data_IF_558862228975
#
_entry.id   IF_558862228975
#
_cell.length_a   1.000
_cell.length_b   1.000
_cell.length_c   1.000
_cell.angle_alpha   90.00
_cell.angle_beta   90.00
_cell.angle_gamma   90.00
#
_symmetry.space_group_name_H-M   'P 1'
#
loop_
_entity.id
_entity.type
_entity.pdbx_description
1 polymer ?
#
# COMPACT_ATOMS: atom_id res chain seq x y z
N UNK A 1 39.57 -21.24 13.59
CA UNK A 1 39.12 -20.46 14.91
C UNK A 1 37.56 -20.05 13.26
N UNK A 2 36.76 -21.04 13.99
CA UNK A 2 34.78 -20.84 13.55
C UNK A 2 34.32 -19.42 14.27
N UNK A 3 34.28 -18.47 14.04
CA UNK A 3 33.65 -17.91 14.46
C UNK A 3 32.01 -17.71 13.81
N UNK A 4 31.50 -17.93 15.29
CA UNK A 4 30.14 -18.43 15.50
C UNK A 4 29.54 -16.92 15.07
N UNK A 5 28.66 -16.65 13.76
CA UNK A 5 28.09 -15.92 13.54
C UNK A 5 26.46 -15.47 14.42
N UNK A 6 26.72 -14.54 15.40
CA UNK A 6 25.18 -14.28 15.84
C UNK A 6 23.96 -14.50 15.07
N UNK A 7 23.20 -15.06 15.27
CA UNK A 7 21.94 -15.42 14.32
C UNK A 7 21.20 -13.76 14.30
N UNK A 8 20.97 -12.88 13.52
CA UNK A 8 19.78 -12.08 13.33
C UNK A 8 18.60 -11.92 13.90
N UNK A 9 18.45 -10.93 14.66
CA UNK A 9 16.99 -11.14 14.95
C UNK A 9 16.24 -11.26 13.91
N UNK A 10 14.77 -11.86 14.57
CA UNK A 10 13.74 -11.91 13.39
C UNK A 10 13.11 -10.34 12.65
N UNK A 11 12.85 -10.10 11.20
CA UNK A 11 12.36 -9.25 11.05
C UNK A 11 11.16 -8.77 11.19
N UNK A 12 10.55 -7.94 11.49
CA UNK A 12 9.09 -7.64 11.66
C UNK A 12 8.15 -7.60 10.39
N UNK A 13 7.78 -8.25 10.15
CA UNK A 13 7.01 -8.47 8.47
C UNK A 13 5.48 -8.32 8.57
N UNK A 14 4.95 -8.11 7.76
CA UNK A 14 3.34 -7.51 7.87
C UNK A 14 3.36 -7.93 6.86
N UNK A 15 1.85 -8.66 5.98
CA UNK A 15 1.36 -8.75 5.29
C UNK A 15 0.55 -7.34 4.88
N UNK A 16 0.49 -6.81 4.04
CA UNK A 16 -1.07 -5.61 3.87
C UNK A 16 -1.13 -5.60 2.57
N UNK A 17 -2.35 -4.42 2.67
CA UNK A 17 -2.76 -3.85 1.01
C UNK A 17 -4.13 -5.30 0.49
N UNK A 18 -3.30 -5.61 -0.87
CA UNK A 18 -4.67 -5.88 -1.75
C UNK A 18 -4.35 -7.78 -1.20
N UNK A 19 -3.31 -8.21 -0.54
CA UNK A 19 -3.50 -9.51 -0.10
C UNK A 19 -4.43 -9.88 1.08
N UNK A 20 -4.33 -8.69 2.11
CA UNK A 20 -4.98 -8.87 3.21
C UNK A 20 -6.62 -8.70 2.62
N UNK A 21 -7.03 -7.23 2.09
CA UNK A 21 -8.62 -7.21 1.52
C UNK A 21 -8.87 -8.48 0.56
N UNK A 22 -8.18 -8.83 -0.19
CA UNK A 22 -8.86 -9.88 -1.14
C UNK A 22 -9.22 -11.20 -0.20
N UNK A 23 -8.24 -11.83 0.52
CA UNK A 23 -8.40 -12.96 1.16
C UNK A 23 -9.78 -12.83 2.51
N UNK A 24 -10.10 -11.37 2.95
CA UNK A 24 -10.88 -11.82 3.95
C UNK A 24 -12.09 -10.85 3.05
N UNK A 25 -12.21 -11.11 2.14
CA UNK A 25 -13.38 -11.19 1.11
C UNK A 25 -14.05 -12.72 -0.06
N UNK A 26 -13.02 -13.47 0.28
CA UNK A 26 -12.61 -14.84 0.73
C UNK A 26 -12.73 -15.01 -1.73
N UNK A 27 -11.29 -13.78 -1.83
CA UNK A 27 -11.09 -13.58 -3.40
C UNK A 27 -10.19 -14.43 -3.51
N UNK A 28 -9.41 -14.98 -4.60
CA UNK A 28 -7.91 -15.56 -4.75
C UNK A 28 -6.97 -14.73 -4.81
N UNK A 29 -6.08 -14.51 -3.86
CA UNK A 29 -4.95 -13.57 -3.61
C UNK A 29 -4.04 -13.97 -4.36
N UNK A 30 -3.27 -13.17 -5.55
CA UNK A 30 -2.01 -13.65 -6.31
C UNK A 30 -1.11 -12.95 -5.95
N UNK A 31 -1.02 -11.52 -5.61
CA UNK A 31 0.34 -10.94 -5.24
C UNK A 31 0.16 -10.66 -3.81
N UNK A 32 1.36 -10.87 -3.22
CA UNK A 32 1.48 -10.79 -1.75
C UNK A 32 2.82 -9.51 -1.45
N UNK A 33 2.11 -8.33 -0.96
CA UNK A 33 2.86 -7.24 -0.32
C UNK A 33 3.10 -7.35 1.01
N UNK A 34 4.58 -7.14 1.28
CA UNK A 34 5.36 -7.57 2.64
C UNK A 34 5.99 -5.73 2.89
N UNK A 35 5.50 -5.62 4.60
CA UNK A 35 6.05 -4.40 5.18
C UNK A 35 7.13 -4.90 6.13
N UNK A 36 8.07 -4.40 6.00
CA UNK A 36 9.25 -4.70 7.29
C UNK A 36 9.22 -3.26 8.16
N UNK A 37 9.13 -3.44 9.05
CA UNK A 37 9.12 -2.54 10.24
C UNK A 37 10.53 -2.48 11.05
N UNK A 38 11.49 -1.65 11.44
CA UNK A 38 12.61 -1.51 12.42
C UNK A 38 13.64 -1.80 11.47
N UNK A 39 13.79 -2.28 10.58
CA UNK A 39 14.82 -2.66 9.52
C UNK A 39 15.64 -1.55 8.86
N UNK A 40 17.02 -2.07 7.96
CA UNK A 40 17.75 -0.97 7.33
C UNK A 40 17.79 -1.96 6.25
N UNK A 41 17.89 -1.25 5.16
CA UNK A 41 18.27 -1.68 3.66
C UNK A 41 19.43 -3.08 4.03
N UNK A 42 20.32 -2.59 4.52
CA UNK A 42 21.92 -3.27 4.61
C UNK A 42 21.13 -4.76 6.13
N UNK A 43 20.48 -4.62 7.00
CA UNK A 43 19.60 -5.78 7.24
C UNK A 43 18.55 -6.52 6.60
N UNK A 44 18.02 -5.99 5.65
CA UNK A 44 17.54 -6.96 4.16
C UNK A 44 18.65 -7.46 3.47
N UNK A 45 19.89 -6.74 3.06
CA UNK A 45 20.96 -7.63 2.21
C UNK A 45 21.85 -8.43 3.10
N UNK A 46 21.95 -8.52 4.44
CA UNK A 46 22.25 -9.46 5.59
C UNK A 46 21.60 -10.73 5.48
N UNK A 47 20.43 -10.57 5.23
CA UNK A 47 19.65 -11.92 4.77
C UNK A 47 19.10 -12.44 3.36
N UNK A 48 20.29 -11.77 2.67
CA UNK A 48 19.94 -12.15 1.04
C UNK A 48 19.04 -11.83 0.16
N UNK A 49 18.20 -10.91 0.63
CA UNK A 49 17.25 -9.94 -0.14
C UNK A 49 18.26 -9.29 -0.90
N UNK A 50 16.74 -9.48 -2.27
CA UNK A 50 17.42 -8.55 -3.57
C UNK A 50 16.75 -7.21 -3.59
N UNK A 51 17.79 -5.68 -3.87
CA UNK A 51 16.54 -4.97 -3.48
C UNK A 51 16.14 -4.55 -5.07
N UNK A 52 15.47 -3.66 -5.38
CA UNK A 52 14.52 -3.55 -6.33
C UNK A 52 13.78 -2.40 -6.59
N UNK A 53 14.24 -1.63 -7.83
CA UNK A 53 13.86 -0.02 -8.22
C UNK A 53 15.06 0.53 -7.20
N UNK A 54 15.16 1.71 -8.08
CA UNK A 54 16.07 2.73 -7.73
C UNK A 54 15.45 3.86 -6.58
N UNK A 55 14.56 3.63 -6.35
CA UNK A 55 13.50 5.24 -5.60
C UNK A 55 13.35 4.83 -4.48
N UNK A 56 12.56 3.26 -4.50
CA UNK A 56 12.20 2.88 -2.86
C UNK A 56 12.80 1.42 -2.31
N UNK A 57 12.44 1.60 -1.09
CA UNK A 57 13.20 0.54 -0.39
C UNK A 57 12.55 -0.74 -0.35
N UNK A 58 12.72 -1.72 -1.81
CA UNK A 58 12.06 -2.68 -1.82
C UNK A 58 12.71 -3.36 -2.66
N UNK A 59 12.45 -5.05 -1.88
CA UNK A 59 13.75 -6.20 -2.00
C UNK A 59 12.63 -7.40 -2.13
N UNK A 60 13.02 -8.09 -3.02
CA UNK A 60 12.86 -9.41 -3.44
C UNK A 60 13.24 -10.53 -2.10
N UNK A 61 12.25 -11.23 -1.86
CA UNK A 61 12.98 -12.61 -0.70
C UNK A 61 13.57 -13.27 -1.41
N UNK A 62 14.96 -13.75 -1.14
CA UNK A 62 15.54 -14.72 -1.62
C UNK A 62 14.68 -16.13 -2.80
N UNK A 63 13.85 -16.49 -1.67
CA UNK A 63 13.24 -17.77 -2.60
C UNK A 63 11.97 -18.07 -3.23
N UNK A 64 11.09 -16.48 -2.42
CA UNK A 64 9.77 -16.83 -2.69
C UNK A 64 9.51 -15.11 -4.02
N UNK A 65 10.26 -15.09 -3.87
CA UNK A 65 10.40 -13.30 -5.08
C UNK A 65 9.35 -12.55 -4.78
N UNK A 66 8.88 -12.92 -3.43
CA UNK A 66 7.79 -12.20 -3.07
C UNK A 66 8.48 -10.59 -2.63
N UNK A 67 7.49 -9.58 -2.76
CA UNK A 67 7.59 -8.09 -2.62
C UNK A 67 8.25 -7.03 -1.21
N UNK A 68 9.22 -6.82 -0.83
CA UNK A 68 9.05 -6.59 0.58
C UNK A 68 9.39 -5.10 0.92
N UNK A 69 8.76 -4.19 0.89
CA UNK A 69 9.10 -2.90 1.14
C UNK A 69 9.58 -2.37 3.02
N UNK A 70 10.83 -2.11 3.37
CA UNK A 70 10.63 -1.42 3.78
C UNK A 70 9.56 0.04 4.98
N UNK A 71 9.02 -0.46 5.97
CA UNK A 71 8.15 0.98 6.50
C UNK A 71 8.53 2.28 6.11
N UNK A 72 7.61 2.67 5.67
CA UNK A 72 8.19 4.65 4.54
C UNK A 72 7.28 5.44 4.97
N UNK A 73 7.63 6.86 5.43
CA UNK A 73 6.68 8.01 5.42
C UNK A 73 7.00 8.41 3.50
N UNK A 74 5.99 8.94 3.14
CA UNK A 74 5.93 10.12 1.95
C UNK A 74 5.52 11.59 2.42
N UNK A 75 6.28 12.20 1.58
CA UNK A 75 5.95 13.49 1.96
C UNK A 75 6.32 14.21 0.39
N UNK A 76 5.48 15.17 0.15
CA UNK A 76 5.03 15.75 -0.71
C UNK A 76 6.09 17.06 -0.96
N UNK A 77 7.39 16.94 -1.36
CA UNK A 77 8.24 18.25 -1.54
C UNK A 77 7.81 19.17 -3.02
N UNK A 78 7.20 18.92 -3.90
CA UNK A 78 7.16 19.91 -5.27
C UNK A 78 5.54 18.51 -6.12
N UNK A 79 5.20 19.96 -6.66
CA UNK A 79 3.70 19.14 -7.33
C UNK A 79 4.23 18.18 -8.38
N UNK A 80 3.28 17.50 -8.50
CA UNK A 80 3.43 15.76 -9.69
C UNK A 80 4.00 14.83 -9.10
N UNK A 81 4.44 13.84 -9.61
CA UNK A 81 4.59 12.40 -9.20
C UNK A 81 5.85 12.53 -8.61
N UNK A 82 7.32 13.48 -9.13
CA UNK A 82 8.67 13.53 -8.95
C UNK A 82 8.81 14.21 -7.62
N UNK A 83 7.81 14.95 -7.44
CA UNK A 83 7.92 15.75 -5.76
C UNK A 83 7.98 15.06 -4.67
N UNK A 84 8.56 13.24 -4.36
CA UNK A 84 7.99 12.52 -3.42
C UNK A 84 9.74 12.65 -2.53
N UNK A 85 9.90 12.82 -1.40
CA UNK A 85 10.58 12.70 -0.62
C UNK A 85 9.92 11.11 -0.18
N UNK A 86 11.12 10.13 -0.25
CA UNK A 86 10.68 8.91 0.63
C UNK A 86 11.38 8.79 1.38
N UNK A 87 10.57 8.83 2.84
CA UNK A 87 11.78 8.62 4.06
C UNK A 87 11.72 7.18 4.95
N UNK A 88 12.83 6.29 4.26
CA UNK A 88 13.04 4.57 5.30
C UNK A 88 12.96 5.13 5.77
N UNK A 89 13.11 4.72 7.15
CA UNK A 89 13.78 4.87 8.68
C UNK A 89 13.51 3.45 9.49
N UNK A 90 14.11 2.79 10.18
CA UNK A 90 13.71 2.06 11.31
C UNK A 90 12.82 2.49 12.52
N UNK A 91 12.74 3.51 12.32
CA UNK A 91 11.51 4.36 13.35
C UNK A 91 10.73 4.33 13.12
N UNK A 92 10.16 4.70 11.64
CA UNK A 92 8.88 4.40 10.90
C UNK A 92 7.78 3.46 11.26
N UNK A 93 7.10 3.45 12.02
CA UNK A 93 6.16 3.03 12.30
C UNK A 93 5.01 1.84 11.21
N UNK A 94 4.75 0.82 11.70
CA UNK A 94 3.61 0.01 10.75
C UNK A 94 2.31 1.14 10.33
N UNK A 95 1.67 1.92 11.41
CA UNK A 95 1.00 2.61 11.69
C UNK A 95 1.09 3.72 10.60
N UNK A 96 2.24 4.45 10.77
CA UNK A 96 2.47 5.94 9.14
C UNK A 96 3.02 5.42 7.93
N UNK A 97 3.10 3.98 8.22
CA UNK A 97 3.34 3.70 6.65
C UNK A 97 1.94 2.76 6.02
N UNK A 98 0.69 2.28 6.93
CA UNK A 98 -0.76 2.33 6.59
C UNK A 98 -0.85 3.80 6.44
N UNK A 99 -0.74 4.89 7.22
CA UNK A 99 -1.45 6.16 6.86
C UNK A 99 -1.25 6.65 5.75
N UNK A 100 -0.02 6.12 4.65
CA UNK A 100 0.32 7.07 3.33
C UNK A 100 -0.41 6.10 2.33
N UNK A 101 -1.10 4.77 2.73
CA UNK A 101 -2.05 4.68 1.49
C UNK A 101 -3.20 4.90 1.22
N UNK A 102 -3.56 4.85 -0.28
CA UNK A 102 -5.11 5.29 -0.86
C UNK A 102 -5.85 4.89 -0.26
N UNK A 103 -6.90 4.04 0.40
CA UNK A 103 -8.01 3.38 0.84
C UNK A 103 -7.91 2.51 1.84
N UNK A 104 -8.76 2.40 3.32
CA UNK A 104 -8.27 2.12 4.49
C UNK A 104 -8.77 0.61 4.11
N UNK A 105 -9.70 0.40 3.21
CA UNK A 105 -9.72 -1.60 2.80
C UNK A 105 -8.40 -2.16 2.78
N UNK A 106 -7.32 -1.04 2.27
CA UNK A 106 -5.74 -1.21 1.63
C UNK A 106 -4.83 -1.06 2.95
N UNK A 107 -5.39 -0.46 4.16
CA UNK A 107 -4.06 -0.48 5.02
C UNK A 107 -4.76 -0.70 5.78
N UNK A 108 -5.01 -2.23 6.16
CA UNK A 108 -5.01 -3.01 6.58
C UNK A 108 -3.74 -4.03 6.83
N UNK A 109 -3.27 -4.42 7.48
CA UNK A 109 -1.97 -5.30 7.73
C UNK A 109 -2.28 -6.58 9.06
N UNK A 110 -1.63 -7.95 8.50
CA UNK A 110 -1.81 -9.06 9.35
C UNK A 110 -0.38 -9.42 9.52
N UNK A 111 0.18 -9.93 10.93
CA UNK A 111 1.12 -10.72 10.60
C UNK A 111 1.63 -11.56 9.67
N UNK A 112 2.90 -12.16 9.73
CA UNK A 112 3.15 -12.51 8.79
C UNK A 112 2.89 -14.37 8.94
N UNK A 113 2.67 -14.78 10.23
CA UNK A 113 1.95 -16.07 10.37
C UNK A 113 0.55 -16.27 10.16
N UNK A 114 -0.26 -14.70 10.01
CA UNK A 114 -1.65 -15.13 10.02
C UNK A 114 -2.41 -16.05 9.72
N UNK A 115 -3.10 -16.72 10.38
CA UNK A 115 -3.89 -18.10 9.98
C UNK A 115 -5.96 -17.22 9.45
N UNK A 116 -5.67 -16.22 9.30
CA UNK A 116 -7.09 -15.42 8.96
C UNK A 116 -7.76 -15.21 9.91
N UNK A 117 -7.41 -15.16 11.16
CA UNK A 117 -8.59 -14.75 12.25
C UNK A 117 -7.75 -13.34 12.63
N UNK A 118 -9.08 -12.42 12.57
CA UNK A 118 -9.13 -10.99 12.43
C UNK A 118 -8.85 -10.48 13.75
N UNK A 119 -8.91 -10.61 14.51
CA UNK A 119 -8.30 -10.59 16.34
C UNK A 119 -6.65 -10.06 16.30
N UNK A 120 -5.99 -10.80 15.23
CA UNK A 120 -4.72 -10.85 14.82
C UNK A 120 -4.34 -9.55 14.08
N UNK A 121 -4.99 -8.77 12.96
CA UNK A 121 -5.38 -7.82 12.18
C UNK A 121 -5.04 -6.42 12.72
N UNK A 122 -4.01 -5.36 12.46
CA UNK A 122 -3.27 -4.45 12.93
C UNK A 122 -4.25 -3.56 12.09
N UNK A 123 -5.33 -2.89 12.31
CA UNK A 123 -6.56 -2.26 11.40
C UNK A 123 -6.37 -0.93 12.24
N UNK A 124 -5.85 0.12 12.01
CA UNK A 124 -5.46 1.33 12.66
C UNK A 124 -6.90 2.77 12.14
N UNK A 125 -6.95 2.33 10.92
CA UNK A 125 -7.74 2.94 10.29
C UNK A 125 -9.11 2.41 10.15
N UNK A 126 -9.73 1.70 10.33
CA UNK A 126 -11.24 1.36 10.13
C UNK A 126 -11.45 0.33 8.84
N UNK A 127 -10.51 -0.17 8.34
CA UNK A 127 -10.37 -0.55 6.84
C UNK A 127 -11.34 -2.06 6.92
N UNK A 128 -11.14 -2.63 7.58
CA UNK A 128 -12.31 -4.01 7.95
C UNK A 128 -13.75 -3.44 8.17
N UNK A 129 -14.28 -2.26 9.10
CA UNK A 129 -15.51 -1.43 9.11
C UNK A 129 -15.64 -1.25 7.94
N UNK A 130 -15.10 -0.43 6.58
CA UNK A 130 -15.41 0.14 5.69
C UNK A 130 -15.58 -1.03 4.51
N UNK A 131 -14.61 -2.15 4.82
CA UNK A 131 -14.48 -3.70 4.07
C UNK A 131 -15.64 -4.46 3.93
N UNK A 132 -16.55 -4.27 5.06
CA UNK A 132 -17.89 -5.18 5.56
C UNK A 132 -18.57 -4.04 5.22
N UNK A 133 -18.88 -2.80 4.90
CA UNK A 133 -19.84 -2.07 4.81
C UNK A 133 -19.91 -1.59 3.42
N UNK A 134 -19.01 -2.43 2.42
CA UNK A 134 -18.85 -1.95 1.04
C UNK A 134 -18.55 -0.22 0.99
N UNK A 135 -17.57 0.07 1.80
CA UNK A 135 -16.90 1.78 1.37
C UNK A 135 -15.49 2.10 0.97
N UNK A 136 -15.84 2.31 -0.07
CA UNK A 136 -14.48 3.24 -0.73
C UNK A 136 -14.14 4.42 0.19
N UNK A 137 -13.17 4.20 1.42
CA UNK A 137 -12.76 5.58 1.82
C UNK A 137 -11.13 6.01 1.45
N UNK A 138 -10.89 7.01 1.66
CA UNK A 138 -9.11 7.07 1.92
C UNK A 138 -8.88 7.45 3.35
N UNK A 139 -7.67 6.86 3.49
CA UNK A 139 -7.14 6.93 4.85
C UNK A 139 -6.52 7.82 5.37
N UNK A 140 -6.14 9.26 4.82
CA UNK A 140 -6.04 10.34 5.82
C UNK A 140 -5.80 11.77 4.20
N UNK A 141 -5.43 12.40 4.56
CA UNK A 141 -5.08 13.78 3.40
C UNK A 141 -3.81 13.74 2.97
N UNK A 142 -3.21 12.21 3.29
CA UNK A 142 -1.70 12.14 2.68
C UNK A 142 -2.81 11.46 1.17
N UNK A 143 -3.67 11.20 0.78
CA UNK A 143 -4.23 10.88 -0.24
C UNK A 143 -3.94 12.05 -0.89
N UNK A 144 -4.18 13.04 -0.82
CA UNK A 144 -3.43 14.28 -1.95
C UNK A 144 -2.62 14.30 -2.87
N UNK A 145 -1.10 13.75 -1.72
CA UNK A 145 -0.33 13.37 -2.26
C UNK A 145 0.16 13.03 -3.97
N UNK A 146 -0.66 12.02 -4.04
CA UNK A 146 -0.24 11.29 -5.34
C UNK A 146 -1.91 11.56 -6.44
N UNK A 147 -1.75 12.26 -7.48
CA UNK A 147 -3.27 12.62 -8.10
C UNK A 147 -3.74 11.37 -8.73
N UNK A 148 -2.89 9.97 -9.31
CA UNK A 148 -3.05 8.91 -9.41
C UNK A 148 -4.03 8.42 -8.75
N UNK A 149 -3.89 8.67 -7.20
CA UNK A 149 -5.26 7.68 -6.28
C UNK A 149 -6.44 8.26 -6.72
N UNK A 150 -6.87 9.58 -7.53
CA UNK A 150 -8.26 9.54 -8.31
C UNK A 150 -8.37 8.08 -9.20
N UNK A 151 -7.62 7.85 -9.97
CA UNK A 151 -7.97 6.97 -11.08
C UNK A 151 -7.76 5.17 -10.21
N UNK A 152 -6.87 5.18 -9.62
CA UNK A 152 -6.59 3.88 -8.43
C UNK A 152 -8.75 4.15 -7.64
N UNK A 153 -8.68 5.43 -7.34
CA UNK A 153 -10.38 5.39 -6.80
C UNK A 153 -11.25 4.31 -7.82
N UNK A 154 -11.40 5.43 -9.06
CA UNK A 154 -12.41 4.72 -10.00
C UNK A 154 -12.72 3.47 -10.48
N UNK A 155 -10.93 2.99 -10.69
CA UNK A 155 -10.42 1.12 -10.96
C UNK A 155 -11.05 0.64 -9.52
N UNK A 156 -11.17 0.86 -8.02
CA UNK A 156 -11.35 0.07 -7.06
C UNK A 156 -13.11 0.41 -7.90
N UNK A 157 -13.96 1.16 -7.71
CA UNK A 157 -15.35 1.54 -7.98
C UNK A 157 -15.65 0.14 -8.78
N UNK A 158 -14.79 0.43 -9.87
CA UNK A 158 -15.47 -0.53 -11.25
C UNK A 158 -14.95 -2.15 -10.62
N UNK A 159 -13.89 -2.42 -10.02
CA UNK A 159 -13.89 -3.98 -9.16
C UNK A 159 -14.86 -4.08 -8.18
N UNK A 160 -15.18 -3.69 -7.35
CA UNK A 160 -15.91 -3.69 -6.19
C UNK A 160 -17.51 -2.37 -6.56
N UNK A 161 -18.05 -2.94 -7.74
CA UNK A 161 -19.30 -2.13 -8.03
C UNK A 161 -20.51 -2.19 -7.09
N UNK A 162 -20.46 -3.00 -6.22
CA UNK A 162 -21.41 -3.31 -4.71
C UNK A 162 -20.79 -1.87 -3.82
N UNK A 163 -19.93 -1.40 -3.96
CA UNK A 163 -19.17 -0.22 -2.98
C UNK A 163 -19.88 1.06 -3.22
N UNK A 164 -19.61 1.52 -2.24
CA UNK A 164 -20.20 2.96 -2.36
C UNK A 164 -18.97 3.86 -1.71
N UNK A 165 -18.38 5.21 -2.34
CA UNK A 165 -17.79 5.86 -1.98
C UNK A 165 -17.96 6.76 -0.92
N UNK A 166 -17.28 6.77 0.15
CA UNK A 166 -17.62 7.54 0.93
C UNK A 166 -17.97 9.28 0.41
N UNK A 167 -18.27 10.03 1.09
CA UNK A 167 -18.94 11.62 0.78
C UNK A 167 -17.94 12.28 0.82
N UNK A 168 -17.04 12.16 2.03
CA UNK A 168 -15.60 13.04 2.19
C UNK A 168 -14.34 12.96 1.82
N UNK A 169 -14.40 11.18 1.11
CA UNK A 169 -13.80 10.92 -0.30
C UNK A 169 -13.93 11.36 -1.83
N UNK A 170 -15.61 11.84 -1.66
CA UNK A 170 -16.13 12.44 -3.07
C UNK A 170 -15.46 13.61 -2.86
N UNK A 171 -16.14 14.29 -1.63
CA UNK A 171 -15.67 16.07 -1.58
C UNK A 171 -13.84 16.12 -1.82
N UNK A 172 -12.68 15.69 -0.73
CA UNK A 172 -11.53 15.24 -1.59
C UNK A 172 -11.10 15.27 -2.92
N UNK A 173 -11.89 14.01 -3.81
CA UNK A 173 -11.52 13.78 -5.12
C UNK A 173 -11.82 14.69 -5.90
N UNK A 174 -13.35 16.07 -5.58
CA UNK A 174 -13.36 17.24 -6.35
C UNK A 174 -12.75 18.21 -6.39
N UNK A 175 -12.17 18.66 -4.76
CA UNK A 175 -10.91 19.69 -4.40
C UNK A 175 -9.85 19.07 -5.43
N UNK A 176 -9.11 18.14 -5.26
CA UNK A 176 -7.93 17.74 -6.20
C UNK A 176 -8.43 18.31 -7.38
N UNK A 177 -9.21 17.67 -8.40
CA UNK A 177 -9.79 18.10 -9.56
C UNK A 177 -9.80 19.65 -9.81
N UNK A 178 -10.26 19.70 -9.05
CA UNK A 178 -10.38 21.92 -8.98
C UNK A 178 -9.06 22.44 -8.96
N UNK A 179 -8.11 22.06 -7.66
CA UNK A 179 -6.97 22.32 -7.89
C UNK A 179 -6.05 22.02 -8.98
N UNK A 180 -6.42 21.36 -9.69
CA UNK A 180 -5.63 21.29 -11.31
C UNK A 180 -4.64 20.16 -10.66
N UNK A 181 -4.91 19.00 -9.16
CA UNK A 181 -4.08 18.06 -9.52
C UNK A 181 -3.92 17.29 -10.94
N UNK A 182 -5.02 16.98 -11.40
CA UNK A 182 -5.15 15.97 -12.72
C UNK A 182 -4.50 16.33 -13.55
N UNK A 183 -3.85 17.84 -14.61
CA UNK A 183 -2.98 18.28 -14.96
C UNK A 183 -1.30 17.78 -14.65
N UNK A 184 -1.40 17.08 -13.43
CA UNK A 184 0.31 16.37 -12.95
C UNK A 184 0.35 15.00 -12.88
N UNK A 185 -0.68 14.53 -14.09
CA UNK A 185 -0.66 13.35 -13.74
C UNK A 185 0.04 12.50 -15.16
N UNK A 186 0.72 11.67 -14.98
CA UNK A 186 1.85 10.41 -15.60
C UNK A 186 1.28 9.91 -16.29
N UNK A 187 1.60 10.13 -17.84
CA UNK A 187 0.61 9.30 -18.95
C UNK A 187 0.58 7.44 -19.02
N UNK A 188 1.90 7.30 -18.23
CA UNK A 188 2.39 6.08 -18.24
C UNK A 188 1.40 5.15 -16.97
N UNK A 189 1.41 5.94 -16.07
CA UNK A 189 0.46 5.83 -14.65
C UNK A 189 -0.83 5.84 -15.00
N UNK A 190 -1.45 6.56 -15.60
CA UNK A 190 -2.91 7.13 -16.31
C UNK A 190 -3.21 5.49 -16.92
N UNK A 191 -2.26 5.62 -18.10
CA UNK A 191 -2.30 4.11 -18.81
C UNK A 191 -2.78 2.90 -18.11
N UNK A 192 -1.68 2.54 -16.95
CA UNK A 192 -2.17 1.58 -16.21
C UNK A 192 -2.91 1.41 -15.34
N UNK A 193 -3.80 2.80 -14.70
CA UNK A 193 -4.89 2.79 -13.97
C UNK A 193 -6.38 2.04 -14.54
N UNK A 194 -5.94 3.07 -16.21
CA UNK A 194 -7.63 3.12 -16.55
C UNK A 194 -7.52 1.57 -17.45
N UNK A 195 -6.44 0.85 -17.85
CA UNK A 195 -6.30 -0.40 -18.63
C UNK A 195 -6.95 -0.98 -17.52
N UNK A 196 -6.26 -1.50 -16.27
CA UNK A 196 -6.88 -2.16 -15.44
C UNK A 196 -8.57 -2.23 -14.95
N UNK A 197 -8.78 -0.68 -15.25
CA UNK A 197 -10.03 -0.45 -14.58
C UNK A 197 -11.64 -1.25 -15.85
N UNK A 198 -10.41 -0.77 -17.37
CA UNK A 198 -11.60 -1.40 -18.19
C UNK A 198 -11.30 -2.59 -18.65
N UNK A 199 -10.79 -3.47 -17.59
CA UNK A 199 -10.41 -4.96 -17.76
C UNK A 199 -11.14 -5.05 -16.53
N UNK A 200 -12.18 -4.51 -15.82
CA UNK A 200 -13.15 -4.92 -14.76
C UNK A 200 -14.21 -5.31 -15.47
N UNK A 201 -15.24 -6.40 -14.60
CA UNK A 201 -16.17 -6.63 -14.70
C UNK A 201 -17.65 -5.55 -15.07
N UNK A 202 -17.05 -4.33 -14.56
CA UNK A 202 -18.56 -3.05 -14.91
C UNK A 202 -17.26 -1.62 -14.74
N UNK A 203 -16.76 -1.78 -15.93
CA UNK A 203 -16.01 -0.36 -16.07
C UNK A 203 -16.45 1.12 -15.67
N UNK A 204 -17.82 0.99 -16.23
CA UNK A 204 -18.69 1.60 -15.90
C UNK A 204 -19.62 2.21 -15.03
#
# INVERSE_FOLDING_TARGET
>A
MTTSATPLPPLRTYMVGGAVRDRLLGLPVHDRDWVVVGATPEDMAARGFVPVGKDFPVFLHPQTREEYALARTERKSAPGYRGFAVQASPAVTLKEDLARRDLTINAIAAPANWAGDEAALIDPFGGLRDLRAGVLRHVTDAFREDPVRILRLARFAARFHAFSIAPETQALLRSMVQAGEAAHLVPERVWQELARGLMQPRPS
#
